data_IF_967932881487
#
_entry.id   IF_967932881487
#
_cell.length_a   1.000
_cell.length_b   1.000
_cell.length_c   1.000
_cell.angle_alpha   90.00
_cell.angle_beta   90.00
_cell.angle_gamma   90.00
#
_symmetry.space_group_name_H-M   'P 1'
#
loop_
_entity.id
_entity.type
_entity.pdbx_description
1 polymer ?
#
# COMPACT_ATOMS: atom_id res chain seq x y z
N UNK A 1 7.23 12.60 6.59
CA UNK A 1 6.49 11.76 7.04
C UNK A 1 5.78 11.90 5.55
N UNK A 2 5.83 10.32 4.89
CA UNK A 2 4.94 10.74 3.89
C UNK A 2 3.65 9.50 3.58
N UNK A 3 2.26 10.43 3.17
CA UNK A 3 1.10 9.85 3.64
C UNK A 3 0.95 9.41 2.11
N UNK A 4 0.54 7.68 2.19
CA UNK A 4 0.50 6.90 1.36
C UNK A 4 -0.79 6.82 0.23
N UNK A 5 -1.07 7.64 -0.86
CA UNK A 5 -2.09 7.37 -1.89
C UNK A 5 -2.47 6.04 -2.33
N UNK A 6 -3.33 6.05 -2.71
CA UNK A 6 -4.18 4.49 -2.81
C UNK A 6 -3.37 3.94 -3.60
N UNK A 7 -3.49 5.09 -5.18
CA UNK A 7 -3.08 5.08 -6.42
C UNK A 7 -1.77 4.20 -6.91
N UNK A 8 -0.77 5.17 -5.44
CA UNK A 8 0.45 4.70 -5.41
C UNK A 8 0.95 3.48 -4.70
N UNK A 9 0.06 3.11 -3.80
CA UNK A 9 0.22 1.53 -2.76
C UNK A 9 -0.15 0.71 -4.17
N UNK A 10 -1.10 0.91 -4.53
CA UNK A 10 -1.79 -0.47 -5.62
C UNK A 10 -0.68 -0.28 -7.02
N UNK A 11 -0.28 0.54 -7.09
CA UNK A 11 0.70 0.25 -8.49
C UNK A 11 2.11 -0.07 -7.70
N UNK A 12 2.73 0.10 -6.57
CA UNK A 12 3.55 -0.48 -5.86
C UNK A 12 3.42 -2.34 -5.58
N UNK A 13 2.48 -2.34 -5.20
CA UNK A 13 1.72 -3.77 -5.02
C UNK A 13 1.04 -4.83 -6.41
N UNK A 14 1.02 -3.99 -7.53
CA UNK A 14 0.99 -4.39 -9.13
C UNK A 14 2.50 -5.22 -9.03
N UNK A 15 3.32 -3.98 -9.30
CA UNK A 15 4.93 -4.75 -9.34
C UNK A 15 5.52 -5.02 -8.57
N UNK A 16 5.02 -5.61 -7.33
CA UNK A 16 5.75 -6.43 -6.16
C UNK A 16 6.90 -5.57 -5.17
N UNK A 17 6.82 -4.28 -5.40
CA UNK A 17 7.90 -3.59 -4.86
C UNK A 17 7.66 -2.96 -3.71
N UNK A 18 6.12 -3.78 -3.11
CA UNK A 18 6.08 -2.79 -1.65
C UNK A 18 7.36 -2.89 -0.72
N UNK A 19 8.05 -3.48 -0.70
CA UNK A 19 9.42 -3.54 0.00
C UNK A 19 10.56 -2.15 -0.04
N UNK A 20 10.33 -1.25 -1.53
CA UNK A 20 10.79 -0.15 -1.43
C UNK A 20 10.37 1.01 -0.67
N UNK A 21 8.84 0.50 -0.14
CA UNK A 21 8.45 1.63 0.61
C UNK A 21 9.01 1.28 2.41
N UNK A 22 9.73 0.07 2.81
CA UNK A 22 10.39 -0.01 3.45
C UNK A 22 11.43 0.24 3.82
N UNK A 23 12.70 0.58 2.50
CA UNK A 23 13.68 0.65 2.34
C UNK A 23 13.98 2.21 2.34
N UNK A 24 13.26 2.81 1.63
CA UNK A 24 13.04 4.25 1.43
C UNK A 24 12.75 4.87 2.90
N UNK A 25 11.70 4.67 3.18
CA UNK A 25 10.97 5.34 4.38
C UNK A 25 10.80 4.62 5.59
N UNK A 26 11.74 4.76 6.82
CA UNK A 26 11.42 3.95 8.10
C UNK A 26 9.79 4.08 8.80
N UNK A 27 8.66 5.13 8.34
CA UNK A 27 7.58 5.42 8.93
C UNK A 27 6.87 5.70 7.44
N UNK A 28 5.96 4.78 7.37
CA UNK A 28 4.70 4.84 6.29
C UNK A 28 3.51 5.43 6.84
N UNK A 29 2.74 6.64 7.13
CA UNK A 29 1.61 6.60 7.21
C UNK A 29 0.17 6.09 6.08
N UNK A 30 -0.93 5.41 6.47
CA UNK A 30 -1.58 5.35 5.29
C UNK A 30 -3.14 5.37 5.93
N UNK A 31 -4.01 6.43 5.99
CA UNK A 31 -5.06 6.58 5.80
C UNK A 31 -6.09 5.39 6.25
N UNK A 32 -6.62 5.70 7.47
CA UNK A 32 -7.86 4.30 7.15
C UNK A 32 -8.46 4.47 5.68
N UNK A 33 -8.95 5.60 4.96
CA UNK A 33 -9.31 5.63 3.59
C UNK A 33 -8.69 5.17 2.84
N UNK A 34 -7.54 5.55 2.73
CA UNK A 34 -7.01 4.54 1.99
C UNK A 34 -6.37 3.13 1.70
N UNK A 35 -6.45 2.45 3.33
CA UNK A 35 -6.36 1.13 3.54
C UNK A 35 -7.83 1.00 2.80
N UNK A 36 -9.01 1.00 3.35
CA UNK A 36 -10.27 0.32 2.58
C UNK A 36 -9.88 0.75 1.34
N UNK A 37 -9.68 1.44 0.59
CA UNK A 37 -10.02 1.91 -1.01
C UNK A 37 -9.14 0.56 -1.53
N UNK A 38 -7.72 0.48 -0.75
CA UNK A 38 -6.84 -0.74 -1.44
C UNK A 38 -6.75 -2.19 -1.41
N UNK A 39 -7.73 -2.29 -0.02
CA UNK A 39 -8.41 -3.68 0.48
C UNK A 39 -9.27 -3.98 0.24
N UNK A 40 -10.76 -2.90 -0.18
CA UNK A 40 -11.88 -3.57 -1.01
C UNK A 40 -11.81 -3.89 -1.69
N UNK A 41 -10.81 -3.43 -2.93
CA UNK A 41 -10.78 -3.77 -4.36
C UNK A 41 -10.29 -5.93 -3.97
N UNK A 42 -11.16 -6.68 -4.70
CA UNK A 42 -10.80 -7.40 -4.60
C UNK A 42 -9.82 -8.45 -5.64
N UNK A 43 -8.82 -7.79 -5.88
CA UNK A 43 -7.41 -7.94 -6.64
C UNK A 43 -6.08 -8.89 -5.67
N UNK A 44 -5.91 -9.60 -6.44
CA UNK A 44 -4.41 -10.45 -5.84
C UNK A 44 -3.64 -9.29 -5.39
N UNK A 45 -3.60 -8.08 -5.28
CA UNK A 45 -2.32 -7.07 -5.04
C UNK A 45 -2.87 -7.00 -3.85
N UNK A 46 -4.64 -6.80 -3.36
CA UNK A 46 -5.03 -5.93 -1.95
C UNK A 46 -5.27 -7.13 -1.12
N UNK A 47 -4.98 -8.77 -1.37
CA UNK A 47 -4.17 -9.37 -0.22
C UNK A 47 -3.24 -9.19 0.44
N UNK A 48 -1.83 -9.10 -0.49
CA UNK A 48 -0.18 -8.79 -0.26
C UNK A 48 -0.73 -7.14 0.69
N UNK A 49 -1.11 -6.16 -0.08
CA UNK A 49 -1.77 -4.57 0.94
C UNK A 49 -2.32 -5.29 2.30
N UNK A 50 -3.44 -5.79 2.74
CA UNK A 50 -3.58 -6.56 3.56
C UNK A 50 -2.41 -7.16 4.63
N UNK A 51 -1.65 -7.54 3.91
CA UNK A 51 -0.91 -8.00 4.80
C UNK A 51 0.50 -7.55 5.11
N UNK A 52 0.50 -6.36 4.16
CA UNK A 52 1.91 -5.09 4.05
C UNK A 52 1.47 -4.06 5.30
N UNK A 53 0.15 -3.57 5.06
CA UNK A 53 -0.43 -2.09 6.05
C UNK A 53 -0.78 -2.90 7.39
#
# INVERSE_FOLDING_TARGET
>A
MIIGDSSALIALAVVDKLELLEKLYENLFVPQAVYDEVTQVERPQSDKLKKFL
#
